data_IF_082463306636
#
_entry.id   IF_082463306636
#
_cell.length_a   1.000
_cell.length_b   1.000
_cell.length_c   1.000
_cell.angle_alpha   90.00
_cell.angle_beta   90.00
_cell.angle_gamma   90.00
#
_symmetry.space_group_name_H-M   'P 1'
#
loop_
_entity.id
_entity.type
_entity.pdbx_description
1 polymer ?
#
# COMPACT_ATOMS: atom_id res chain seq x y z
N UNK A 1 15.32 -20.55 1.63
CA UNK A 1 15.56 -19.79 2.44
C UNK A 1 14.36 -19.19 2.28
N UNK A 2 13.38 -18.98 3.28
CA UNK A 2 11.93 -18.27 3.38
C UNK A 2 11.98 -17.20 3.68
N UNK A 3 11.41 -16.43 2.57
CA UNK A 3 11.33 -14.58 2.88
C UNK A 3 10.25 -14.53 4.06
N UNK A 4 10.05 -15.18 5.11
CA UNK A 4 9.33 -14.40 6.00
C UNK A 4 9.76 -13.11 6.99
N UNK A 5 8.79 -12.30 6.99
CA UNK A 5 8.33 -11.45 7.34
C UNK A 5 8.82 -9.85 7.00
N UNK A 6 8.28 -9.20 5.70
CA UNK A 6 8.28 -7.81 5.53
C UNK A 6 7.31 -7.23 5.93
N UNK A 7 6.32 -7.56 6.81
CA UNK A 7 5.32 -6.51 7.49
C UNK A 7 5.96 -6.83 9.04
N UNK A 8 6.96 -7.04 9.74
CA UNK A 8 7.12 -6.76 10.91
C UNK A 8 7.83 -4.87 10.27
N UNK A 9 7.23 -4.28 11.38
CA UNK A 9 6.89 -2.72 11.08
C UNK A 9 5.63 -2.09 11.05
N UNK A 10 5.71 -0.82 10.78
CA UNK A 10 4.55 0.01 10.51
C UNK A 10 4.92 -0.33 9.11
N UNK A 11 3.37 -0.67 8.69
CA UNK A 11 2.47 -1.07 7.51
C UNK A 11 1.53 0.54 6.96
N UNK A 12 1.46 0.70 6.06
CA UNK A 12 0.11 2.02 5.46
C UNK A 12 0.23 1.65 3.98
N UNK A 13 -1.10 1.64 3.99
CA UNK A 13 -1.80 1.79 2.66
C UNK A 13 -2.12 3.10 2.38
N UNK A 14 -1.62 3.52 1.46
CA UNK A 14 -1.79 4.92 0.97
C UNK A 14 -2.41 5.23 -0.26
N UNK A 15 -3.28 5.58 -0.13
CA UNK A 15 -4.22 6.18 -1.75
C UNK A 15 -3.92 7.48 -1.87
N UNK A 16 -3.50 7.38 -3.09
CA UNK A 16 -3.05 8.21 -3.98
C UNK A 16 -4.04 9.65 -4.12
N UNK A 17 -3.80 10.66 -4.10
CA UNK A 17 -4.74 12.17 -3.90
C UNK A 17 -5.53 12.08 -6.01
N UNK A 18 -6.47 12.25 -5.79
CA UNK A 18 -8.08 12.14 -6.57
C UNK A 18 -8.33 10.58 -7.08
N UNK A 19 -8.10 9.86 -6.36
CA UNK A 19 -8.41 8.54 -5.94
C UNK A 19 -9.95 8.67 -5.26
N UNK A 20 -11.09 8.44 -5.90
CA UNK A 20 -12.69 7.94 -5.26
C UNK A 20 -12.50 7.34 -3.73
N UNK A 21 -13.39 7.21 -3.13
CA UNK A 21 -13.63 6.80 -1.33
C UNK A 21 -13.65 5.40 -1.99
N UNK A 22 -14.73 5.10 -3.54
CA UNK A 22 -14.53 3.41 -3.62
C UNK A 22 -13.61 2.64 -4.07
N UNK A 23 -12.82 3.36 -4.01
CA UNK A 23 -11.14 2.39 -4.16
C UNK A 23 -10.71 1.86 -2.81
N UNK A 24 -11.13 2.95 -1.57
CA UNK A 24 -10.99 2.23 -0.31
C UNK A 24 -12.24 1.15 -0.16
N UNK A 25 -13.23 1.71 -0.14
CA UNK A 25 -14.49 0.51 0.49
C UNK A 25 -15.25 -0.31 -0.23
N UNK A 26 -14.83 -0.18 -2.05
CA UNK A 26 -15.34 -1.45 -2.86
C UNK A 26 -13.96 -2.49 -3.23
N UNK A 27 -12.80 -2.12 -3.71
CA UNK A 27 -11.90 -2.84 -3.78
C UNK A 27 -10.95 -3.03 -2.96
N UNK A 28 -11.09 -2.62 -1.41
CA UNK A 28 -10.14 -3.37 -0.78
C UNK A 28 -10.60 -3.47 0.64
N UNK A 29 -12.42 -3.90 0.26
CA UNK A 29 -13.07 -4.16 1.32
C UNK A 29 -12.51 -5.97 2.27
N UNK A 30 -12.54 -6.98 1.05
CA UNK A 30 -12.19 -8.13 1.70
C UNK A 30 -10.94 -8.11 2.30
N UNK A 31 -9.86 -7.35 1.67
CA UNK A 31 -8.63 -7.45 1.89
C UNK A 31 -8.26 -6.53 3.71
N UNK A 32 -9.21 -5.56 3.72
CA UNK A 32 -8.90 -4.74 4.71
C UNK A 32 -9.66 -5.53 6.04
N UNK A 33 -10.79 -6.24 5.65
CA UNK A 33 -11.72 -7.21 6.94
C UNK A 33 -10.04 -8.39 7.13
N UNK A 34 -9.36 -9.22 6.78
CA UNK A 34 -8.51 -9.76 6.83
C UNK A 34 -7.14 -9.37 7.14
N UNK A 35 -6.38 -8.32 7.01
CA UNK A 35 -5.34 -8.06 7.31
C UNK A 35 -5.65 -6.42 7.84
N UNK A 36 -6.50 -5.94 7.98
CA UNK A 36 -6.50 -4.37 8.79
C UNK A 36 -5.50 -3.64 8.65
N UNK A 37 -4.81 -3.27 7.21
CA UNK A 37 -3.84 -2.22 7.24
C UNK A 37 -4.53 -1.11 7.46
N UNK A 38 -3.60 -0.19 8.27
CA UNK A 38 -4.10 1.46 8.31
C UNK A 38 -3.91 2.10 6.84
N UNK A 39 -5.19 2.81 6.53
CA UNK A 39 -5.46 3.42 5.51
C UNK A 39 -5.08 4.59 5.59
N UNK A 40 -4.58 5.60 4.73
CA UNK A 40 -4.18 6.37 4.46
C UNK A 40 -4.63 7.57 3.42
N UNK A 41 -5.33 8.94 3.45
CA UNK A 41 -5.05 9.34 2.12
C UNK A 41 -4.18 10.59 2.39
N UNK A 42 -3.05 10.85 2.92
CA UNK A 42 -2.04 11.49 3.03
C UNK A 42 -1.26 11.32 4.22
N UNK A 43 0.11 11.27 4.15
CA UNK A 43 1.53 11.26 4.47
C UNK A 43 1.83 11.79 5.97
N UNK A 44 1.21 12.31 6.61
CA UNK A 44 1.38 13.23 7.14
C UNK A 44 1.65 12.61 8.78
N UNK A 45 0.50 11.46 9.12
CA UNK A 45 1.02 10.46 9.98
C UNK A 45 2.49 9.39 10.17
N UNK A 46 2.74 9.59 8.96
CA UNK A 46 3.80 8.57 8.54
C UNK A 46 5.36 9.33 9.37
N UNK A 47 5.32 10.86 9.19
CA UNK A 47 6.37 11.33 9.60
C UNK A 47 6.45 11.64 11.24
N UNK A 48 5.76 10.51 12.15
CA UNK A 48 5.80 10.13 13.59
C UNK A 48 6.23 8.58 13.51
N UNK A 49 6.56 8.41 12.70
CA UNK A 49 7.06 6.94 12.78
C UNK A 49 8.91 6.83 12.78
N UNK A 50 8.87 6.16 13.88
CA UNK A 50 10.37 6.72 14.69
C UNK A 50 11.30 6.03 13.27
N UNK A 51 12.22 6.74 13.05
CA UNK A 51 13.18 6.35 11.66
C UNK A 51 14.05 4.52 11.84
N UNK A 52 14.32 4.35 13.51
CA UNK A 52 15.01 3.33 13.20
C UNK A 52 13.99 2.45 13.34
N UNK A 53 12.56 2.12 13.32
CA UNK A 53 11.69 1.29 12.99
C UNK A 53 11.27 0.91 11.33
N UNK A 54 11.58 -0.17 10.80
CA UNK A 54 10.92 -0.90 9.52
C UNK A 54 9.55 -0.12 9.09
N UNK A 55 9.48 0.31 7.92
CA UNK A 55 8.19 1.11 7.55
C UNK A 55 8.33 0.46 6.06
N UNK A 56 7.01 0.39 5.77
CA UNK A 56 6.33 -0.29 4.59
C UNK A 56 5.31 0.63 4.12
N UNK A 57 5.28 1.31 3.43
CA UNK A 57 3.98 2.22 2.46
C UNK A 57 3.71 1.50 1.08
N UNK A 58 3.20 0.92 1.15
CA UNK A 58 2.16 0.43 -0.07
C UNK A 58 1.12 1.82 -0.47
N UNK A 59 1.62 1.66 -1.95
CA UNK A 59 0.62 3.30 -2.39
C UNK A 59 -0.31 2.79 -3.54
N UNK A 60 -1.46 3.23 -3.58
CA UNK A 60 -2.20 3.18 -4.66
C UNK A 60 -2.61 4.18 -5.48
N UNK A 61 -2.20 4.38 -7.11
CA UNK A 61 -2.25 5.41 -7.64
C UNK A 61 -2.68 4.65 -8.93
N UNK A 62 -2.61 5.76 -9.70
CA UNK A 62 -3.22 5.56 -11.43
C UNK A 62 -1.93 5.77 -12.04
N UNK A 63 -2.38 5.59 -13.64
CA UNK A 63 -0.96 5.29 -13.95
C UNK A 63 -0.50 6.81 -14.33
N UNK A 64 -1.35 7.95 -14.28
CA UNK A 64 -0.61 9.34 -14.80
C UNK A 64 -0.39 10.21 -13.11
N UNK A 65 -0.50 9.06 -12.03
CA UNK A 65 0.16 9.84 -11.06
C UNK A 65 1.26 8.89 -10.47
N UNK A 66 1.40 7.84 -10.34
CA UNK A 66 2.21 6.88 -9.94
C UNK A 66 3.39 7.09 -9.80
N UNK A 67 4.31 7.92 -10.56
CA UNK A 67 5.26 8.10 -11.09
C UNK A 67 5.64 9.47 -9.69
N UNK A 68 5.04 10.60 -10.08
CA UNK A 68 4.62 11.63 -9.02
C UNK A 68 4.48 11.07 -7.42
N UNK A 69 3.57 10.45 -6.81
CA UNK A 69 3.52 9.73 -6.03
C UNK A 69 4.69 8.26 -5.49
N UNK A 70 5.49 7.90 -6.38
CA UNK A 70 6.52 7.24 -5.83
C UNK A 70 7.71 8.36 -5.34
N UNK A 71 7.85 9.49 -6.22
CA UNK A 71 8.76 10.78 -6.35
C UNK A 71 9.05 11.40 -5.00
N UNK A 72 7.18 11.34 -4.54
CA UNK A 72 7.13 12.16 -3.57
C UNK A 72 7.14 10.76 -1.83
N UNK A 73 6.69 9.74 -1.63
CA UNK A 73 7.65 9.34 -0.75
C UNK A 73 9.04 8.75 -0.74
N UNK A 74 9.76 8.35 -1.90
CA UNK A 74 11.19 8.35 -1.73
C UNK A 74 11.80 9.65 -1.52
N UNK A 75 11.29 10.80 -1.83
CA UNK A 75 12.14 11.51 -1.13
C UNK A 75 11.84 12.11 0.59
N UNK A 76 10.81 11.95 0.91
CA UNK A 76 9.86 12.07 2.17
C UNK A 76 10.38 10.90 3.25
N UNK A 77 10.47 9.89 2.80
CA UNK A 77 10.49 8.73 3.47
C UNK A 77 11.98 7.53 3.00
N UNK A 78 13.14 7.73 2.33
CA UNK A 78 13.81 7.50 1.70
C UNK A 78 14.55 6.05 2.53
N UNK A 79 14.06 5.73 3.89
CA UNK A 79 14.36 4.72 4.40
C UNK A 79 12.47 3.58 4.74
N UNK A 80 11.94 3.96 4.29
CA UNK A 80 10.48 3.22 3.82
C UNK A 80 10.97 2.57 2.64
N UNK A 81 10.39 1.24 2.69
CA UNK A 81 10.33 -0.11 1.41
C UNK A 81 8.91 0.56 0.69
N UNK A 82 8.89 1.35 -0.39
CA UNK A 82 7.88 1.74 -1.20
C UNK A 82 7.13 0.26 -1.96
N UNK A 83 5.97 -0.16 -1.82
CA UNK A 83 5.60 -0.56 -2.50
C UNK A 83 4.45 -0.15 -3.58
N UNK A 84 4.48 0.06 -5.10
CA UNK A 84 3.69 0.80 -5.79
C UNK A 84 2.56 0.15 -6.47
N UNK A 85 1.14 -0.20 -6.11
CA UNK A 85 0.49 -0.73 -6.57
C UNK A 85 -0.24 0.62 -7.59
N UNK A 86 -0.30 0.29 -9.40
CA UNK A 86 -0.32 1.23 -10.44
C UNK A 86 -1.84 0.26 -10.83
N UNK A 87 -2.52 1.02 -11.08
CA UNK A 87 -3.74 0.12 -11.60
C UNK A 87 -4.76 1.83 -11.78
N UNK A 88 -5.71 1.44 -13.15
CA UNK A 88 -6.77 2.75 -13.59
C UNK A 88 -8.25 2.54 -13.85
N UNK A 89 -8.24 1.06 -13.51
CA UNK A 89 -9.34 0.56 -12.75
C UNK A 89 -9.79 -0.40 -11.61
N UNK A 90 -11.02 0.68 -10.91
CA UNK A 90 -11.15 -0.42 -9.76
C UNK A 90 -11.14 -1.40 -9.50
N UNK A 91 -11.97 -2.45 -10.43
CA UNK A 91 -12.14 -3.59 -11.12
C UNK A 91 -10.87 -4.54 -10.61
N UNK A 92 -10.04 -3.77 -11.38
CA UNK A 92 -8.51 -4.49 -11.39
C UNK A 92 -7.79 -4.52 -10.12
N UNK A 93 -7.97 -3.65 -9.31
CA UNK A 93 -7.30 -3.51 -7.80
C UNK A 93 -8.44 -4.56 -7.37
N UNK A 94 -9.78 -4.24 -7.06
CA UNK A 94 -10.39 -5.05 -6.36
C UNK A 94 -10.05 -6.52 -6.66
N UNK A 95 -9.76 -7.06 -7.52
CA UNK A 95 -9.80 -8.48 -7.85
C UNK A 95 -7.71 -9.20 -7.65
N UNK A 96 -7.04 -7.58 -7.59
CA UNK A 96 -5.72 -8.05 -6.84
C UNK A 96 -5.37 -8.33 -5.81
N UNK A 97 -6.21 -7.72 -4.49
CA UNK A 97 -6.63 -7.83 -3.14
C UNK A 97 -7.27 -8.63 -2.97
N UNK A 98 -8.41 -9.75 -3.66
CA UNK A 98 -9.21 -10.23 -3.49
C UNK A 98 -8.03 -11.76 -3.49
N UNK A 99 -7.26 -12.10 -4.87
CA UNK A 99 -6.06 -12.64 -4.81
C UNK A 99 -5.15 -12.64 -4.09
N UNK A 100 -4.71 -11.34 -3.55
CA UNK A 100 -3.66 -11.64 -2.41
C UNK A 100 -4.26 -12.53 -1.50
N UNK A 101 -5.48 -11.56 -0.69
CA UNK A 101 -6.02 -12.80 0.46
C UNK A 101 -6.30 -14.30 0.11
N UNK A 102 -6.92 -14.70 -0.72
CA UNK A 102 -6.98 -16.08 -1.11
C UNK A 102 -5.56 -17.01 -1.55
N UNK A 103 -4.48 -16.22 -1.77
CA UNK A 103 -3.19 -16.79 -1.15
C UNK A 103 -2.38 -16.41 0.32
N UNK A 104 -3.00 -15.84 0.71
CA UNK A 104 -2.32 -15.34 1.97
C UNK A 104 -1.33 -14.68 2.03
N UNK A 105 -1.13 -14.20 0.80
CA UNK A 105 0.15 -12.77 0.44
C UNK A 105 -0.74 -11.31 0.98
N UNK A 106 0.06 -11.06 2.46
CA UNK A 106 -0.59 -9.72 2.64
C UNK A 106 0.58 -8.31 1.37
N UNK A 107 0.36 -7.42 1.21
CA UNK A 107 0.72 -5.93 0.47
C UNK A 107 2.16 -5.84 1.61
N UNK A 108 3.10 -5.01 0.38
CA UNK A 108 4.42 -5.29 0.82
C UNK A 108 5.30 -6.70 0.79
N UNK A 109 4.52 -7.51 0.24
CA UNK A 109 5.36 -8.88 -0.07
C UNK A 109 5.33 -8.97 -1.48
N UNK A 110 6.37 -9.35 -3.01
CA UNK A 110 6.55 -9.30 -3.95
C UNK A 110 5.34 -10.28 -4.44
N UNK A 111 4.53 -10.35 -5.36
CA UNK A 111 3.64 -11.70 -5.94
C UNK A 111 5.35 -12.25 -6.72
N UNK A 112 5.31 -13.43 -6.51
CA UNK A 112 6.14 -14.36 -6.69
C UNK A 112 5.71 -15.82 -8.15
#
# INVERSE_FOLDING_TARGET
>A
MAQQHLVEGYHFLYFAPNLSAAWFFQASRRYWEHYRPIVLYNLEIVEYVPTTDRLTITSVARSDTATLVKEDITQRFPNAFHDALVYDYLEDLALTLDVRVELGQPLGVPIE
#
